data_IF_655079895265
#
_entry.id   IF_655079895265
#
_cell.length_a   1.000
_cell.length_b   1.000
_cell.length_c   1.000
_cell.angle_alpha   90.00
_cell.angle_beta   90.00
_cell.angle_gamma   90.00
#
_symmetry.space_group_name_H-M   'P 1'
#
loop_
_entity.id
_entity.type
_entity.pdbx_description
1 polymer ?
#
# COMPACT_ATOMS: atom_id res chain seq x y z
N UNK A 1 4.02 -15.78 -30.03
CA UNK A 1 3.40 -14.51 -30.06
C UNK A 1 3.80 -13.92 -29.26
N UNK A 2 4.85 -12.55 -29.36
CA UNK A 2 4.42 -11.83 -28.17
C UNK A 2 3.75 -11.39 -27.30
N UNK A 3 3.83 -11.35 -25.69
CA UNK A 3 2.40 -10.31 -25.01
C UNK A 3 2.50 -9.06 -25.70
N UNK A 4 1.21 -8.85 -26.02
CA UNK A 4 0.55 -7.36 -26.42
C UNK A 4 -0.96 -7.04 -26.01
N UNK A 5 -0.47 -6.10 -24.77
CA UNK A 5 -1.72 -5.93 -24.03
C UNK A 5 -1.93 -4.99 -24.96
N UNK A 6 -3.73 -5.53 -24.55
CA UNK A 6 -4.77 -4.48 -25.62
C UNK A 6 -5.63 -3.34 -24.76
N UNK A 7 -5.48 -2.25 -25.00
CA UNK A 7 -6.67 -1.49 -24.31
C UNK A 7 -7.01 -0.06 -25.16
N UNK A 8 -7.92 0.60 -24.29
CA UNK A 8 -8.11 2.00 -24.89
C UNK A 8 -7.39 2.82 -23.52
N UNK A 9 -6.66 4.16 -24.09
CA UNK A 9 -6.77 5.26 -22.84
C UNK A 9 -8.30 5.98 -23.20
N UNK A 10 -8.86 5.98 -21.98
CA UNK A 10 -10.43 6.17 -21.51
C UNK A 10 -9.75 7.94 -21.08
N UNK A 11 -10.81 8.62 -20.63
CA UNK A 11 -11.28 9.61 -19.84
C UNK A 11 -11.19 9.34 -18.38
N UNK A 12 -11.13 8.20 -17.13
CA UNK A 12 -10.73 7.62 -16.21
C UNK A 12 -9.63 7.70 -16.13
N UNK A 13 -8.94 6.66 -17.45
CA UNK A 13 -7.75 6.74 -17.37
C UNK A 13 -6.51 7.95 -17.19
N UNK A 14 -6.93 8.46 -17.99
CA UNK A 14 -6.13 9.58 -18.37
C UNK A 14 -6.29 10.80 -16.74
N UNK A 15 -7.72 11.03 -16.32
CA UNK A 15 -7.86 11.75 -14.83
C UNK A 15 -7.40 11.07 -13.62
N UNK A 16 -7.10 9.74 -13.34
CA UNK A 16 -6.20 8.87 -12.79
C UNK A 16 -4.89 9.46 -12.86
N UNK A 17 -4.48 9.57 -13.70
CA UNK A 17 -2.72 9.41 -14.21
C UNK A 17 -2.53 10.90 -14.31
N UNK A 18 -3.21 11.57 -14.18
CA UNK A 18 -2.91 13.04 -13.94
C UNK A 18 -2.81 13.41 -12.48
N UNK A 19 -3.88 12.71 -11.63
CA UNK A 19 -3.60 12.77 -9.94
C UNK A 19 -2.39 12.05 -9.86
N UNK A 20 -2.19 10.92 -10.46
CA UNK A 20 -0.93 10.23 -9.74
C UNK A 20 0.46 11.15 -9.81
N UNK A 21 0.16 11.99 -11.80
CA UNK A 21 1.76 12.59 -11.68
C UNK A 21 1.18 13.70 -10.40
N UNK A 22 0.31 14.42 -10.36
CA UNK A 22 0.57 15.47 -9.24
C UNK A 22 0.81 15.37 -8.29
N UNK A 23 0.29 13.73 -7.45
CA UNK A 23 1.37 13.55 -6.24
C UNK A 23 2.72 13.14 -6.28
N UNK A 24 3.12 12.72 -7.57
CA UNK A 24 4.34 12.33 -7.62
C UNK A 24 4.90 13.33 -7.78
N UNK A 25 4.86 14.69 -8.43
CA UNK A 25 5.69 15.86 -8.54
C UNK A 25 5.51 16.51 -6.68
N UNK A 26 4.84 16.56 -6.25
CA UNK A 26 4.48 16.80 -4.92
C UNK A 26 5.30 15.96 -3.89
N UNK A 27 5.74 14.64 -3.99
CA UNK A 27 6.38 13.84 -3.30
C UNK A 27 7.71 14.43 -4.01
N UNK A 28 8.20 14.61 -5.19
CA UNK A 28 9.51 14.82 -5.42
C UNK A 28 9.83 16.43 -5.10
N UNK A 29 9.35 17.10 -4.69
CA UNK A 29 9.39 18.68 -4.34
C UNK A 29 9.38 18.83 -3.38
N UNK A 30 8.25 18.35 -2.67
CA UNK A 30 7.95 18.32 -0.78
C UNK A 30 9.20 18.04 0.10
N UNK A 31 9.24 18.72 0.75
CA UNK A 31 10.68 18.48 1.72
C UNK A 31 10.13 17.83 3.38
N UNK A 32 9.72 16.89 3.33
CA UNK A 32 9.49 16.07 3.63
C UNK A 32 10.64 15.37 4.25
N UNK A 33 10.62 15.06 6.11
CA UNK A 33 11.98 15.18 7.00
C UNK A 33 11.66 13.23 6.53
N UNK A 34 13.44 13.02 6.72
CA UNK A 34 13.45 11.92 6.82
C UNK A 34 12.82 10.76 7.65
N UNK A 35 12.54 11.20 8.77
CA UNK A 35 12.09 10.81 10.13
C UNK A 35 10.62 10.43 9.70
N UNK A 36 10.07 11.03 9.15
CA UNK A 36 8.55 11.15 8.60
C UNK A 36 8.38 10.22 7.14
N UNK A 37 9.00 10.25 6.49
CA UNK A 37 9.25 9.27 5.31
C UNK A 37 9.54 7.58 6.03
N UNK A 38 10.23 7.94 6.63
CA UNK A 38 10.89 6.16 7.19
C UNK A 38 9.74 5.65 8.35
N UNK A 39 9.04 6.86 8.72
CA UNK A 39 8.01 6.21 9.51
C UNK A 39 6.80 5.81 9.06
N UNK A 40 6.25 6.53 7.74
CA UNK A 40 5.65 6.30 7.07
C UNK A 40 5.84 4.95 5.75
N UNK A 41 7.14 4.97 5.24
CA UNK A 41 6.96 4.13 4.40
C UNK A 41 7.32 2.92 5.56
N UNK A 42 7.54 2.33 7.00
CA UNK A 42 7.34 1.90 7.80
C UNK A 42 6.00 1.14 7.54
N UNK A 43 4.95 2.04 7.91
CA UNK A 43 3.73 1.69 7.69
C UNK A 43 2.90 1.61 6.96
N UNK A 44 3.21 2.07 5.85
CA UNK A 44 3.03 1.73 4.16
C UNK A 44 3.54 0.17 4.00
N UNK A 45 4.19 -0.30 4.09
CA UNK A 45 4.79 -1.24 4.07
C UNK A 45 4.19 -2.70 5.06
N UNK A 46 3.79 -2.30 6.51
CA UNK A 46 2.96 -2.77 7.43
C UNK A 46 1.93 -2.81 6.74
N UNK A 47 0.61 -2.12 5.87
CA UNK A 47 -0.48 -2.22 5.58
C UNK A 47 -0.56 -2.88 4.36
N UNK A 48 0.06 -3.03 3.57
CA UNK A 48 0.58 -3.38 2.13
C UNK A 48 0.47 -5.46 2.71
N UNK A 49 1.62 -5.50 3.51
CA UNK A 49 1.84 -6.63 3.65
C UNK A 49 0.47 -7.57 4.55
N UNK A 50 -0.04 -6.85 5.13
CA UNK A 50 -1.44 -6.99 6.29
C UNK A 50 -2.30 -7.56 4.96
N UNK A 51 -2.65 -6.00 4.20
CA UNK A 51 -3.86 -6.65 3.11
C UNK A 51 -3.75 -7.17 1.68
N UNK A 52 -2.55 -7.56 1.38
CA UNK A 52 -2.33 -8.67 0.34
C UNK A 52 -2.19 -10.02 0.60
N UNK A 53 -1.95 -10.04 2.08
CA UNK A 53 -2.03 -11.36 2.91
C UNK A 53 -3.40 -11.54 3.34
N UNK A 54 -4.51 -10.45 3.58
CA UNK A 54 -5.55 -10.76 4.06
C UNK A 54 -6.64 -10.84 2.66
N UNK A 55 -6.15 -10.08 1.58
CA UNK A 55 -7.09 -11.01 -0.30
C UNK A 55 -6.66 -12.14 -0.41
N UNK A 56 -5.86 -12.78 0.51
CA UNK A 56 -5.46 -14.37 0.31
C UNK A 56 -6.07 -15.14 1.17
N UNK A 57 -6.76 -14.87 2.08
CA UNK A 57 -7.40 -15.52 3.14
C UNK A 57 -6.76 -15.64 4.94
N UNK A 58 -5.83 -15.00 4.74
CA UNK A 58 -5.28 -15.11 6.13
C UNK A 58 -5.84 -13.83 7.01
N UNK A 59 -6.63 -14.41 8.57
CA UNK A 59 -7.39 -13.81 9.16
C UNK A 59 -6.35 -12.91 10.50
N UNK A 60 -5.28 -12.60 10.32
CA UNK A 60 -5.09 -11.47 11.19
C UNK A 60 -5.48 -10.27 11.28
N UNK A 61 -5.81 -9.44 12.66
CA UNK A 61 -5.98 -8.24 12.57
C UNK A 61 -4.91 -7.57 12.31
N UNK A 62 -5.13 -6.20 11.84
CA UNK A 62 -4.32 -5.15 11.81
C UNK A 62 -3.29 -4.74 12.81
N UNK A 63 -3.49 -4.76 14.39
CA UNK A 63 -2.92 -5.05 15.49
C UNK A 63 -1.90 -6.13 15.36
N UNK A 64 -2.51 -7.21 15.24
CA UNK A 64 -1.65 -8.61 14.91
C UNK A 64 -0.61 -8.28 14.38
N UNK A 65 -0.89 -7.84 13.13
CA UNK A 65 0.02 -7.87 12.10
C UNK A 65 1.12 -6.35 12.56
N UNK A 66 0.66 -5.34 13.05
CA UNK A 66 1.79 -4.52 13.63
C UNK A 66 2.75 -5.32 14.47
N UNK A 67 1.80 -5.93 15.76
CA UNK A 67 3.40 -6.41 16.66
C UNK A 67 3.89 -7.31 15.96
N UNK A 68 3.47 -8.09 14.96
CA UNK A 68 4.41 -9.42 14.99
C UNK A 68 5.34 -8.56 13.74
N UNK A 69 5.27 -7.59 12.89
CA UNK A 69 5.99 -6.96 12.10
C UNK A 69 7.33 -6.13 13.39
N UNK A 70 6.81 -5.77 14.23
CA UNK A 70 7.51 -4.72 15.75
C UNK A 70 8.22 -5.93 15.78
N UNK A 71 8.41 -7.49 15.55
CA UNK A 71 8.86 -8.62 16.16
C UNK A 71 8.40 -8.71 17.83
N UNK A 72 7.13 -9.04 17.85
CA UNK A 72 6.67 -9.03 19.13
C UNK A 72 5.56 -10.30 18.65
N UNK A 73 5.90 -11.89 19.69
CA UNK A 73 4.65 -12.68 19.15
C UNK A 73 3.28 -12.53 19.84
N UNK A 74 2.60 -13.12 18.98
CA UNK A 74 1.53 -13.48 18.92
C UNK A 74 0.63 -14.69 18.92
N UNK A 75 0.55 -15.27 20.40
CA UNK A 75 0.64 -16.44 20.22
C UNK A 75 -1.11 -17.56 19.81
N UNK A 76 -1.85 -16.63 19.70
CA UNK A 76 -3.14 -16.70 19.06
C UNK A 76 -3.24 -16.71 18.26
N UNK A 77 -2.38 -15.91 17.12
CA UNK A 77 -2.22 -16.08 15.47
C UNK A 77 -1.98 -17.11 14.82
N UNK A 78 -2.54 -17.91 13.93
CA UNK A 78 -1.99 -18.86 12.91
C UNK A 78 -0.76 -18.93 12.49
N UNK A 79 0.10 -20.01 12.73
CA UNK A 79 0.95 -20.09 12.43
C UNK A 79 1.39 -19.40 11.07
N UNK A 80 0.53 -20.02 10.24
CA UNK A 80 0.90 -19.90 8.84
C UNK A 80 0.53 -18.08 8.31
N UNK A 81 -0.39 -17.98 8.93
CA UNK A 81 -0.97 -16.30 8.87
C UNK A 81 0.27 -15.53 8.87
N UNK A 82 1.07 -16.07 10.12
CA UNK A 82 2.25 -15.30 10.66
C UNK A 82 3.44 -15.31 9.79
N UNK A 83 3.13 -16.37 9.26
CA UNK A 83 4.40 -17.20 7.81
C UNK A 83 4.08 -15.91 7.07
N UNK A 84 3.03 -16.36 6.49
CA UNK A 84 2.59 -15.31 5.15
C UNK A 84 2.86 -13.67 5.43
N UNK A 85 1.98 -13.15 6.22
CA UNK A 85 2.78 -11.83 6.66
C UNK A 85 4.17 -11.51 6.38
N UNK A 86 5.29 -12.36 7.15
CA UNK A 86 6.54 -12.11 7.55
C UNK A 86 7.37 -12.63 6.15
N UNK A 87 7.34 -13.73 5.63
CA UNK A 87 7.51 -13.84 4.01
C UNK A 87 7.09 -12.86 3.15
N UNK A 88 5.55 -11.95 2.96
CA UNK A 88 5.92 -10.60 2.15
C UNK A 88 6.81 -9.69 2.55
N UNK A 89 7.37 -9.47 3.86
CA UNK A 89 7.89 -8.66 4.58
C UNK A 89 9.39 -8.33 3.66
N UNK A 90 9.88 -9.83 3.82
CA UNK A 90 11.03 -10.42 3.27
C UNK A 90 11.32 -10.90 1.94
N UNK A 91 10.36 -10.61 1.00
CA UNK A 91 10.07 -10.63 -0.50
C UNK A 91 9.89 -8.88 -1.33
N UNK A 92 9.44 -8.11 -0.03
CA UNK A 92 9.79 -6.59 -0.64
C UNK A 92 11.09 -6.39 -0.32
N UNK A 93 11.19 -6.73 1.17
CA UNK A 93 13.20 -6.05 1.06
C UNK A 93 14.17 -6.78 0.28
N UNK A 94 13.52 -8.27 -0.34
CA UNK A 94 14.34 -8.49 -1.57
C UNK A 94 14.24 -7.68 -2.65
N UNK A 95 13.55 -7.25 -3.03
CA UNK A 95 12.44 -6.55 -4.17
C UNK A 95 12.91 -5.93 -3.98
N UNK A 96 12.80 -4.83 -3.01
CA UNK A 96 14.21 -3.24 -2.53
C UNK A 96 15.18 -3.71 -3.00
N UNK A 97 15.98 -4.29 -2.59
CA UNK A 97 17.24 -4.42 -3.01
C UNK A 97 17.89 -4.47 -4.25
N UNK A 98 17.12 -5.66 -4.92
CA UNK A 98 17.10 -5.80 -6.37
C UNK A 98 16.77 -4.40 -7.48
N UNK A 99 15.81 -3.59 -6.67
CA UNK A 99 16.00 -2.11 -7.39
C UNK A 99 17.16 -1.75 -7.62
N UNK A 100 17.79 -1.59 -6.40
CA UNK A 100 19.54 -0.91 -6.38
C UNK A 100 20.78 -0.89 -6.88
N UNK A 101 20.22 -2.43 -7.64
CA UNK A 101 21.34 -2.59 -8.65
C UNK A 101 20.66 -2.48 -10.02
N UNK A 102 19.41 -2.13 -10.07
CA UNK A 102 19.14 -1.83 -11.92
C UNK A 102 18.76 -2.56 -12.88
N UNK A 103 19.28 -3.98 -11.98
CA UNK A 103 18.34 -5.11 -12.59
C UNK A 103 17.60 -5.14 -13.66
N UNK A 104 17.52 -6.67 -14.86
CA UNK A 104 16.23 -6.49 -15.66
C UNK A 104 15.20 -7.45 -14.98
N UNK A 105 13.91 -7.15 -15.40
CA UNK A 105 12.94 -8.16 -14.92
C UNK A 105 13.62 -9.53 -15.70
N UNK A 106 13.91 -10.71 -14.70
CA UNK A 106 13.86 -11.58 -15.22
C UNK A 106 12.82 -13.28 -14.97
N UNK A 107 12.87 -13.97 -15.23
CA UNK A 107 12.02 -15.30 -14.74
C UNK A 107 12.60 -15.77 -13.67
N UNK A 108 13.54 -15.56 -13.56
CA UNK A 108 14.52 -16.31 -12.20
C UNK A 108 13.88 -15.30 -10.88
N UNK A 109 13.90 -14.35 -11.10
CA UNK A 109 13.19 -12.87 -10.58
C UNK A 109 11.99 -12.97 -9.93
N UNK A 110 11.16 -13.41 -10.87
CA UNK A 110 9.48 -13.81 -10.60
C UNK A 110 9.37 -15.32 -9.72
N UNK A 111 10.37 -15.92 -10.36
CA UNK A 111 10.21 -16.94 -9.20
C UNK A 111 10.94 -17.12 -8.16
N UNK A 112 11.87 -16.32 -7.59
CA UNK A 112 12.53 -15.98 -6.82
C UNK A 112 11.82 -15.04 -5.50
N UNK A 113 11.00 -13.64 -6.61
CA UNK A 113 10.09 -13.57 -5.91
C UNK A 113 9.07 -14.46 -4.55
N UNK A 114 8.47 -15.04 -5.63
CA UNK A 114 7.53 -16.67 -5.60
C UNK A 114 7.96 -17.35 -4.12
N UNK A 115 8.75 -17.81 -4.43
CA UNK A 115 9.59 -18.28 -3.36
C UNK A 115 9.84 -18.16 -1.97
N UNK A 116 10.19 -16.65 -1.93
CA UNK A 116 9.53 -16.67 -0.44
C UNK A 116 8.72 -15.97 -0.25
N UNK A 117 7.27 -15.71 -0.95
CA UNK A 117 6.43 -15.87 -0.59
C UNK A 117 5.42 -16.59 -0.07
N UNK A 118 5.54 -17.77 -0.34
CA UNK A 118 5.24 -19.08 -0.04
C UNK A 118 6.19 -20.49 0.78
N UNK A 119 7.65 -19.74 0.90
CA UNK A 119 8.65 -20.59 1.79
C UNK A 119 7.78 -21.01 3.05
N UNK A 120 7.59 -22.42 3.22
CA UNK A 120 7.39 -23.18 4.68
C UNK A 120 6.02 -22.49 4.78
N UNK A 121 4.93 -22.28 3.82
CA UNK A 121 3.59 -21.73 4.13
C UNK A 121 2.63 -23.24 3.84
N UNK A 122 2.32 -24.10 4.54
CA UNK A 122 0.99 -24.95 4.08
C UNK A 122 1.81 -26.23 4.17
N UNK A 123 2.88 -26.36 4.83
CA UNK A 123 3.73 -27.78 4.53
C UNK A 123 4.36 -27.72 3.11
N UNK A 124 4.84 -26.74 2.53
CA UNK A 124 5.43 -26.75 1.23
C UNK A 124 5.04 -27.57 0.11
N UNK A 125 3.80 -27.48 -0.17
CA UNK A 125 2.51 -27.68 -1.12
C UNK A 125 2.42 -26.84 -2.45
N UNK A 126 3.21 -25.74 -2.13
CA UNK A 126 2.83 -24.75 -3.11
C UNK A 126 4.32 -24.40 -4.15
N UNK A 127 4.98 -25.56 -3.79
CA UNK A 127 6.42 -25.74 -4.64
C UNK A 127 7.32 -24.40 -4.78
N UNK A 128 7.93 -23.75 -3.72
CA UNK A 128 8.08 -22.86 -3.82
C UNK A 128 9.28 -22.14 -5.18
N UNK A 129 8.96 -21.32 -5.91
CA UNK A 129 9.25 -20.66 -7.46
C UNK A 129 9.38 -22.06 -8.13
N UNK A 130 8.97 -22.93 -8.30
CA UNK A 130 8.58 -23.61 -9.34
C UNK A 130 7.43 -23.40 -10.14
N UNK A 131 6.90 -23.86 -11.30
CA UNK A 131 5.93 -23.31 -12.08
C UNK A 131 5.09 -24.70 -12.04
N UNK A 132 4.07 -24.49 -12.09
CA UNK A 132 2.56 -26.06 -12.06
C UNK A 132 3.24 -26.58 -13.11
N UNK A 133 3.23 -27.86 -12.87
CA UNK A 133 3.27 -28.90 -13.97
C UNK A 133 1.69 -29.79 -14.42
N UNK A 134 0.97 -29.66 -13.37
CA UNK A 134 -0.12 -29.37 -13.62
C UNK A 134 -1.28 -28.40 -13.79
N UNK A 135 -2.53 -29.08 -14.04
CA UNK A 135 -3.48 -27.98 -14.55
C UNK A 135 -4.24 -27.52 -13.03
N UNK A 136 -4.33 -26.03 -13.21
CA UNK A 136 -4.95 -25.58 -11.86
C UNK A 136 -6.34 -24.46 -11.97
N UNK A 137 -6.65 -24.17 -11.46
CA UNK A 137 -8.61 -23.70 -11.45
C UNK A 137 -7.73 -22.44 -10.14
N UNK A 138 -8.75 -21.43 -10.63
CA UNK A 138 -9.21 -20.42 -10.01
C UNK A 138 -10.65 -20.62 -9.46
N UNK A 139 -10.78 -20.94 -8.23
CA UNK A 139 -12.32 -21.30 -7.72
C UNK A 139 -12.79 -20.27 -6.72
N UNK A 140 -14.58 -20.15 -7.02
CA UNK A 140 -15.19 -19.56 -5.97
C UNK A 140 -14.47 -20.18 -4.04
N UNK A 141 -14.17 -19.39 -2.98
CA UNK A 141 -14.06 -19.97 -1.71
C UNK A 141 -15.20 -20.54 -1.63
N UNK A 142 -16.25 -19.74 -1.32
CA UNK A 142 -17.87 -20.17 -0.62
C UNK A 142 -18.54 -21.59 -1.67
N UNK A 143 -18.54 -21.25 -2.81
CA UNK A 143 -19.48 -22.27 -3.82
C UNK A 143 -18.60 -23.86 -4.47
N UNK A 144 -17.16 -23.58 -4.59
CA UNK A 144 -16.47 -24.16 -5.15
C UNK A 144 -16.49 -24.26 -6.77
N UNK A 145 -16.84 -23.65 -6.93
CA UNK A 145 -17.40 -22.60 -8.29
C UNK A 145 -16.34 -22.85 -9.31
N UNK A 146 -15.60 -23.57 -10.24
CA UNK A 146 -14.55 -22.88 -11.40
C UNK A 146 -15.07 -21.50 -11.95
N UNK A 147 -14.24 -20.21 -11.31
CA UNK A 147 -14.29 -19.25 -11.76
C UNK A 147 -13.05 -18.62 -13.14
N UNK A 148 -12.37 -19.18 -13.30
CA UNK A 148 -11.01 -19.48 -13.88
C UNK A 148 -10.55 -20.63 -14.69
N UNK A 149 -10.20 -21.17 -15.21
CA UNK A 149 -9.33 -22.20 -15.81
C UNK A 149 -8.08 -21.33 -16.76
N UNK A 150 -7.00 -21.20 -16.06
CA UNK A 150 -5.31 -20.52 -16.70
C UNK A 150 -4.54 -21.11 -17.66
N UNK A 151 -4.42 -20.71 -19.00
CA UNK A 151 -3.31 -21.54 -19.64
C UNK A 151 -3.18 -22.91 -19.42
N UNK A 152 -2.94 -23.85 -20.24
CA UNK A 152 -2.14 -25.30 -19.61
C UNK A 152 -1.18 -25.29 -19.04
N UNK A 153 -0.70 -25.96 -18.37
CA UNK A 153 0.59 -25.95 -17.39
C UNK A 153 1.82 -25.80 -19.02
N UNK A 154 1.91 -26.75 -20.10
CA UNK A 154 2.98 -26.75 -20.59
C UNK A 154 3.23 -25.34 -21.45
N UNK A 155 2.59 -24.52 -21.25
CA UNK A 155 2.06 -22.98 -22.18
C UNK A 155 2.96 -21.96 -20.80
N UNK A 156 3.26 -22.30 -20.10
CA UNK A 156 3.28 -21.31 -18.63
C UNK A 156 5.07 -20.97 -18.66
N UNK A 157 5.74 -21.38 -19.32
CA UNK A 157 7.13 -20.84 -19.15
C UNK A 157 7.59 -19.84 -20.60
N UNK A 158 6.73 -20.46 -21.87
CA UNK A 158 6.69 -19.48 -23.13
C UNK A 158 5.68 -18.27 -22.88
N UNK A 159 4.23 -18.43 -22.24
CA UNK A 159 3.74 -16.82 -21.31
C UNK A 159 4.36 -15.87 -20.65
N UNK A 160 5.12 -16.78 -19.74
CA UNK A 160 5.95 -15.72 -18.92
C UNK A 160 6.99 -15.35 -19.45
N UNK A 161 7.53 -16.35 -20.29
CA UNK A 161 8.97 -15.36 -21.22
C UNK A 161 8.54 -14.26 -22.20
N UNK A 162 7.57 -14.45 -22.24
CA UNK A 162 6.98 -13.44 -23.44
C UNK A 162 6.59 -12.11 -22.28
N UNK A 163 5.94 -12.06 -21.25
CA UNK A 163 5.82 -11.17 -20.60
C UNK A 163 7.27 -10.95 -19.51
N UNK A 164 8.36 -11.34 -19.72
CA UNK A 164 8.95 -11.03 -19.25
C UNK A 164 9.91 -9.80 -20.45
N UNK A 165 9.81 -10.47 -21.47
CA UNK A 165 10.07 -10.12 -22.58
C UNK A 165 9.65 -8.42 -22.68
N UNK A 166 8.09 -8.02 -22.72
CA UNK A 166 7.58 -7.00 -23.06
C UNK A 166 8.23 -6.41 -21.72
N UNK A 167 7.89 -6.51 -20.47
CA UNK A 167 8.16 -5.89 -19.28
C UNK A 167 9.70 -4.96 -19.36
N UNK A 168 10.63 -5.62 -20.33
CA UNK A 168 11.97 -5.10 -20.21
C UNK A 168 12.00 -3.78 -21.57
N UNK A 169 11.22 -3.89 -22.29
CA UNK A 169 10.49 -3.13 -23.86
C UNK A 169 9.41 -3.01 -23.09
N UNK A 170 8.80 -2.29 -22.46
CA UNK A 170 7.08 -1.81 -22.77
C UNK A 170 7.06 -0.82 -23.96
N UNK A 171 7.66 -0.25 -24.68
CA UNK A 171 7.74 0.64 -25.42
C UNK A 171 6.78 1.70 -25.05
N UNK A 172 5.78 1.96 -26.01
CA UNK A 172 4.79 3.75 -26.08
C UNK A 172 4.02 3.46 -24.77
N UNK A 173 3.84 2.39 -23.78
CA UNK A 173 2.79 2.40 -22.67
C UNK A 173 3.52 2.80 -21.59
N UNK A 174 2.60 3.88 -21.06
CA UNK A 174 2.83 4.55 -19.90
C UNK A 174 3.03 3.53 -18.35
N UNK A 175 4.21 3.89 -18.02
CA UNK A 175 4.77 2.73 -17.04
C UNK A 175 3.39 2.45 -15.75
N UNK A 176 2.69 3.19 -15.14
CA UNK A 176 1.48 3.03 -14.18
C UNK A 176 0.79 2.25 -15.43
N UNK A 177 0.31 1.95 -16.34
CA UNK A 177 -0.59 1.35 -17.45
C UNK A 177 0.24 -0.03 -17.37
N UNK A 178 1.67 -0.20 -17.74
CA UNK A 178 2.79 -1.37 -17.82
C UNK A 178 2.55 -2.08 -16.81
N UNK A 179 2.51 -1.38 -15.53
CA UNK A 179 2.38 -2.34 -14.06
C UNK A 179 1.47 -2.71 -14.07
N UNK A 180 -0.34 -1.67 -14.13
CA UNK A 180 -1.08 -2.71 -13.82
C UNK A 180 -1.29 -4.20 -15.49
N UNK A 181 -0.74 -4.22 -16.57
CA UNK A 181 -0.76 -4.78 -17.16
C UNK A 181 -0.32 -5.96 -16.85
N UNK A 182 0.98 -5.47 -16.09
CA UNK A 182 1.72 -6.77 -15.64
C UNK A 182 1.59 -8.01 -14.37
N UNK A 183 0.53 -7.35 -13.70
CA UNK A 183 -0.09 -7.62 -12.28
C UNK A 183 -1.52 -8.41 -13.38
N UNK A 184 -2.42 -8.28 -14.21
CA UNK A 184 -2.93 -9.12 -14.56
C UNK A 184 -2.77 -10.19 -15.36
N UNK A 185 -1.35 -9.99 -16.44
CA UNK A 185 -0.93 -11.08 -17.02
C UNK A 185 -0.57 -11.92 -16.20
N UNK A 186 0.31 -11.74 -14.84
CA UNK A 186 0.57 -12.60 -14.35
C UNK A 186 -0.39 -13.85 -13.53
N UNK A 187 -1.08 -13.02 -13.52
CA UNK A 187 -2.48 -13.72 -12.34
C UNK A 187 -3.46 -14.49 -14.01
N UNK A 188 -3.49 -13.77 -14.77
CA UNK A 188 -4.06 -14.95 -16.16
C UNK A 188 -3.10 -16.11 -16.56
N UNK A 189 -1.68 -16.07 -16.67
CA UNK A 189 -1.14 -17.41 -16.69
C UNK A 189 -1.25 -18.07 -15.57
N UNK A 190 -1.19 -17.52 -14.39
CA UNK A 190 -1.37 -18.19 -12.74
C UNK A 190 -0.14 -19.61 -12.66
N UNK A 191 0.99 -18.87 -12.76
CA UNK A 191 2.15 -19.78 -13.45
C UNK A 191 2.53 -20.57 -12.25
N UNK A 192 1.73 -20.59 -10.81
CA UNK A 192 2.44 -21.23 -10.06
C UNK A 192 1.33 -21.83 -9.00
N UNK A 193 1.52 -22.88 -8.15
CA UNK A 193 0.58 -23.82 -7.75
C UNK A 193 -0.66 -23.30 -6.59
N UNK A 194 0.00 -22.15 -5.85
CA UNK A 194 -0.23 -20.87 -4.94
C UNK A 194 -0.03 -19.57 -4.75
N UNK A 195 -0.38 -18.81 -4.38
CA UNK A 195 0.69 -17.34 -4.61
C UNK A 195 0.98 -16.38 -5.77
N UNK A 196 -0.02 -16.94 -6.36
CA UNK A 196 0.25 -16.24 -7.45
C UNK A 196 -0.69 -14.71 -7.64
N UNK A 197 -1.38 -14.50 -6.68
CA UNK A 197 -2.23 -13.10 -6.13
C UNK A 197 -0.77 -12.10 -5.62
N UNK A 198 -0.07 -12.57 -5.02
CA UNK A 198 1.28 -12.08 -3.85
C UNK A 198 1.97 -11.63 -4.97
N UNK A 199 2.45 -12.87 -5.87
CA UNK A 199 3.37 -12.57 -6.49
C UNK A 199 3.14 -11.57 -7.52
N UNK A 200 2.27 -11.37 -8.39
CA UNK A 200 1.14 -10.50 -9.30
C UNK A 200 1.79 -9.27 -8.78
N UNK A 201 0.94 -8.84 -7.31
CA UNK A 201 0.92 -7.48 -6.76
C UNK A 201 2.62 -7.41 -6.31
N UNK A 202 3.36 -7.80 -6.23
CA UNK A 202 4.31 -7.57 -5.96
C UNK A 202 5.31 -7.24 -7.34
N UNK A 203 5.01 -7.81 -8.36
CA UNK A 203 5.47 -7.66 -9.21
C UNK A 203 5.07 -5.97 -9.74
N UNK A 204 4.09 -6.13 -9.86
CA UNK A 204 3.18 -4.86 -10.39
C UNK A 204 4.23 -3.80 -9.39
N UNK A 205 4.31 -3.83 -8.52
CA UNK A 205 5.14 -2.61 -7.64
C UNK A 205 6.40 -2.47 -7.97
N UNK A 206 7.23 -3.67 -8.06
CA UNK A 206 8.22 -3.49 -8.66
C UNK A 206 8.21 -2.82 -10.11
N UNK A 207 7.70 -3.31 -10.97
CA UNK A 207 7.47 -2.21 -12.42
C UNK A 207 7.33 -0.82 -12.06
N UNK A 208 6.22 -0.08 -11.16
CA UNK A 208 6.47 0.94 -10.49
C UNK A 208 8.26 1.68 -10.07
N UNK A 209 8.48 0.90 -9.57
CA UNK A 209 9.89 1.33 -8.89
C UNK A 209 10.92 1.58 -9.44
N UNK A 210 10.68 0.24 -10.44
CA UNK A 210 12.40 0.31 -11.52
C UNK A 210 11.52 1.52 -12.96
N UNK A 211 10.48 1.75 -13.09
CA UNK A 211 10.34 3.20 -13.82
C UNK A 211 9.85 4.44 -13.18
N UNK A 212 11.07 4.78 -11.95
CA UNK A 212 10.73 5.93 -11.02
C UNK A 212 9.60 6.14 -10.53
N UNK A 213 8.45 5.28 -10.16
CA UNK A 213 7.81 5.62 -9.65
C UNK A 213 7.36 4.95 -8.16
N UNK A 214 8.13 5.19 -7.62
CA UNK A 214 8.89 4.57 -6.07
C UNK A 214 7.87 5.40 -5.29
N UNK A 215 7.15 6.62 -5.71
CA UNK A 215 6.21 7.36 -4.33
C UNK A 215 7.39 7.32 -3.53
N UNK A 216 8.11 7.73 -2.92
CA UNK A 216 9.64 7.16 -1.52
C UNK A 216 8.84 6.04 -0.15
N UNK A 217 8.20 5.00 -1.41
CA UNK A 217 7.71 3.88 -0.93
C UNK A 217 6.67 4.04 0.58
N UNK A 218 5.42 5.36 0.08
CA UNK A 218 4.51 5.24 0.68
C UNK A 218 3.21 5.23 0.51
N UNK A 219 2.90 4.53 -0.94
CA UNK A 219 1.71 3.95 -1.14
C UNK A 219 1.32 2.69 -1.12
N UNK A 220 -0.04 1.92 -0.56
CA UNK A 220 -0.61 1.02 -0.47
C UNK A 220 -1.67 0.47 -1.01
N UNK A 221 -1.21 -0.51 -2.67
CA UNK A 221 -2.45 -0.62 -3.42
C UNK A 221 -3.42 -1.72 -2.82
N UNK A 222 -2.84 -2.63 -1.90
CA UNK A 222 -3.95 -4.09 -1.72
C UNK A 222 -4.69 -3.50 -0.74
N UNK A 223 -4.40 -2.12 0.23
CA UNK A 223 -5.62 -1.97 1.23
C UNK A 223 -6.87 -1.40 -0.07
N UNK A 224 -6.51 -0.80 -1.10
CA UNK A 224 -7.93 -0.58 -2.23
C UNK A 224 -8.50 -1.19 -2.38
N UNK A 225 -7.52 -2.74 -2.90
CA UNK A 225 -7.94 -3.88 -2.97
C UNK A 225 -9.26 -4.95 -2.19
N UNK A 226 -8.54 -4.87 -0.77
CA UNK A 226 -8.86 -5.32 0.09
C UNK A 226 -9.99 -4.93 0.75
N UNK A 227 -10.48 -3.33 0.81
CA UNK A 227 -11.51 -2.82 1.16
C UNK A 227 -12.74 -3.02 0.48
N UNK A 228 -12.53 -3.96 -1.03
CA UNK A 228 -13.79 -3.88 -1.52
C UNK A 228 -13.36 -5.50 -2.78
N UNK A 229 -12.87 -6.14 -2.12
CA UNK A 229 -12.48 -7.88 -3.04
C UNK A 229 -13.49 -7.96 -3.95
N UNK A 230 -14.49 -7.41 -3.89
CA UNK A 230 -15.82 -7.83 -5.29
C UNK A 230 -15.41 -7.51 -6.09
N UNK A 231 -15.21 -5.64 -5.97
CA UNK A 231 -14.98 -4.74 -7.29
C UNK A 231 -13.84 -5.39 -7.99
N UNK A 232 -12.52 -5.46 -6.60
CA UNK A 232 -11.32 -6.23 -7.42
C UNK A 232 -11.02 -7.66 -8.40
N UNK A 233 -12.25 -8.66 -7.79
CA UNK A 233 -12.30 -9.48 -8.73
C UNK A 233 -12.99 -9.69 -9.94
N UNK A 234 -14.24 -8.42 -9.94
CA UNK A 234 -15.20 -8.33 -11.45
C UNK A 234 -13.71 -7.23 -12.30
N UNK A 235 -13.26 -6.40 -11.77
CA UNK A 235 -11.90 -5.99 -12.51
C UNK A 235 -11.45 -6.60 -13.67
N UNK A 236 -10.76 -8.16 -12.50
CA UNK A 236 -9.90 -8.68 -13.34
C UNK A 236 -10.53 -9.58 -14.34
N UNK A 237 -12.03 -9.79 -14.03
CA UNK A 237 -12.95 -11.20 -14.44
C UNK A 237 -13.15 -9.94 -15.88
N UNK A 238 -13.82 -9.03 -15.64
CA UNK A 238 -14.07 -8.00 -16.76
C UNK A 238 -13.23 -8.04 -18.09
N UNK A 239 -11.63 -8.78 -17.66
CA UNK A 239 -10.74 -8.82 -19.09
C UNK A 239 -11.26 -9.88 -19.67
N UNK A 240 -11.23 -10.74 -19.15
CA UNK A 240 -11.71 -11.98 -19.43
C UNK A 240 -13.16 -12.48 -20.54
N UNK A 241 -14.10 -11.65 -20.08
CA UNK A 241 -15.27 -11.69 -20.81
C UNK A 241 -15.38 -10.60 -22.08
N UNK A 242 -14.68 -9.47 -21.87
CA UNK A 242 -14.32 -8.67 -22.94
C UNK A 242 -13.16 -8.93 -23.86
N UNK A 243 -12.81 -10.76 -24.28
CA UNK A 243 -11.42 -10.97 -25.02
C UNK A 243 -10.84 -10.34 -24.62
N UNK A 244 -10.13 -10.37 -23.38
CA UNK A 244 -8.15 -9.66 -23.22
C UNK A 244 -8.44 -8.37 -23.42
N UNK A 245 -9.53 -7.66 -23.28
CA UNK A 245 -8.81 -6.35 -23.20
C UNK A 245 -8.86 -6.05 -22.15
N UNK A 246 -8.04 -5.10 -21.51
CA UNK A 246 -7.64 -4.74 -20.41
C UNK A 246 -8.25 -3.34 -19.79
N UNK A 247 -8.45 -2.73 -20.85
CA UNK A 247 -9.13 -1.35 -20.12
C UNK A 247 -10.01 -0.94 -18.69
N UNK A 248 -11.00 -1.98 -18.91
CA UNK A 248 -12.14 -1.82 -17.59
C UNK A 248 -10.85 -2.33 -16.47
N UNK A 249 -9.91 -2.96 -16.38
CA UNK A 249 -8.80 -3.45 -15.72
C UNK A 249 -8.02 -2.32 -15.17
N UNK A 250 -7.32 -1.76 -16.01
CA UNK A 250 -6.48 -0.31 -16.18
C UNK A 250 -7.09 0.83 -15.39
N UNK A 251 -8.38 1.22 -15.79
CA UNK A 251 -9.70 1.89 -14.84
C UNK A 251 -9.30 1.71 -13.55
N UNK A 252 -9.51 0.83 -13.20
CA UNK A 252 -9.54 0.09 -11.95
C UNK A 252 -8.03 0.20 -10.93
N UNK A 253 -7.64 -0.49 -11.71
CA UNK A 253 -5.85 -0.12 -11.62
C UNK A 253 -5.55 1.18 -11.21
N UNK A 254 -5.55 2.25 -12.21
CA UNK A 254 -5.24 3.26 -11.81
C UNK A 254 -5.98 3.84 -11.34
N UNK A 255 -7.24 3.93 -10.99
CA UNK A 255 -7.92 4.40 -9.73
C UNK A 255 -7.76 4.18 -8.51
N UNK A 256 -7.68 2.74 -8.12
CA UNK A 256 -6.94 2.65 -6.89
C UNK A 256 -5.46 2.94 -6.67
N UNK A 257 -4.33 3.34 -7.81
CA UNK A 257 -2.76 3.89 -6.95
C UNK A 257 -3.30 5.77 -6.80
N UNK A 258 -4.02 5.81 -7.81
CA UNK A 258 -4.83 7.32 -7.50
C UNK A 258 -5.06 7.71 -6.39
N UNK A 259 -6.07 7.17 -6.17
CA UNK A 259 -6.50 7.07 -4.61
C UNK A 259 -5.53 6.98 -3.69
N UNK A 260 -4.69 6.19 -3.72
CA UNK A 260 -3.67 5.63 -2.51
C UNK A 260 -3.02 6.76 -2.07
N UNK A 261 -2.68 7.46 -3.65
CA UNK A 261 -1.52 8.20 -3.17
C UNK A 261 -2.38 10.13 -3.44
N UNK A 262 -3.79 10.60 -3.35
CA UNK A 262 -4.08 11.27 -3.00
C UNK A 262 -3.73 11.64 -1.31
N UNK A 263 -4.19 10.12 -0.48
CA UNK A 263 -4.02 10.16 0.82
C UNK A 263 -2.64 10.04 1.20
N UNK A 264 -1.88 9.90 0.29
CA UNK A 264 -0.59 10.06 0.72
C UNK A 264 -0.09 11.38 0.45
N UNK A 265 -0.45 12.51 -0.63
CA UNK A 265 -0.45 13.47 -0.56
C UNK A 265 -0.94 14.18 0.35
N UNK A 266 -2.04 14.34 0.76
CA UNK A 266 -3.05 14.95 2.18
C UNK A 266 -2.15 14.67 3.15
N UNK A 267 -1.29 13.42 3.51
CA UNK A 267 -0.66 13.19 5.08
C UNK A 267 0.25 14.24 4.94
N UNK A 268 1.30 13.86 3.72
CA UNK A 268 2.75 14.99 3.42
C UNK A 268 2.31 16.38 3.48
N UNK A 269 1.25 16.98 2.99
CA UNK A 269 0.85 18.41 2.96
C UNK A 269 0.40 18.55 4.46
N UNK A 270 -0.07 17.75 5.09
CA UNK A 270 -0.28 17.57 6.20
C UNK A 270 1.29 18.23 7.47
N UNK A 271 1.73 17.24 7.17
CA UNK A 271 3.11 17.37 7.72
C UNK A 271 3.90 18.49 7.42
N UNK A 272 4.16 18.78 6.21
CA UNK A 272 5.00 20.27 6.00
C UNK A 272 4.20 21.07 7.18
N UNK A 273 2.48 21.26 6.89
CA UNK A 273 1.84 22.42 7.83
C UNK A 273 2.09 22.16 8.76
N UNK A 274 3.01 20.98 9.74
CA UNK A 274 2.96 20.82 10.90
C UNK A 274 4.02 21.34 11.29
N UNK A 275 5.13 21.34 10.52
CA UNK A 275 6.89 21.60 10.89
C UNK A 275 6.49 23.27 10.77
N UNK A 276 5.96 24.10 9.26
CA UNK A 276 5.97 25.66 9.46
C UNK A 276 4.89 26.07 10.28
N UNK A 277 4.01 25.33 10.65
CA UNK A 277 3.41 26.02 11.85
C UNK A 277 4.19 25.66 13.46
N UNK A 278 5.13 25.04 13.80
CA UNK A 278 5.71 24.74 14.72
C UNK A 278 6.88 25.50 14.47
N UNK A 279 8.10 25.91 13.80
CA UNK A 279 9.05 26.83 13.55
C UNK A 279 7.96 28.14 14.02
N UNK A 280 7.12 28.59 13.53
CA UNK A 280 6.14 29.53 12.85
C UNK A 280 5.84 30.26 14.88
N UNK A 281 5.49 28.85 15.25
CA UNK A 281 5.00 29.33 16.65
C UNK A 281 5.99 29.33 17.99
N UNK A 282 7.28 28.84 17.43
CA UNK A 282 8.72 28.07 17.81
C UNK A 282 8.02 26.89 19.35
N UNK A 283 7.41 25.98 18.82
CA UNK A 283 6.89 24.89 19.52
C UNK A 283 8.10 23.78 20.01
N UNK A 284 7.85 23.63 21.47
CA UNK A 284 8.84 22.73 21.79
C UNK A 284 8.72 21.17 21.12
N UNK A 285 9.37 19.93 21.12
CA UNK A 285 9.07 18.54 20.00
C UNK A 285 7.82 18.06 20.93
N UNK A 286 7.18 18.29 21.86
CA UNK A 286 5.89 17.45 22.61
C UNK A 286 5.32 18.19 21.97
N UNK A 287 4.84 19.66 22.07
CA UNK A 287 4.07 20.53 20.78
C UNK A 287 3.66 20.47 19.95
N UNK A 288 5.11 20.17 19.02
CA UNK A 288 5.35 19.48 17.65
C UNK A 288 4.43 18.44 17.44
N UNK A 289 4.64 17.80 18.53
CA UNK A 289 3.72 16.23 18.30
C UNK A 289 2.22 16.19 18.47
N UNK A 290 1.82 16.83 19.30
CA UNK A 290 0.52 17.22 19.76
C UNK A 290 -0.03 18.06 18.15
N UNK A 291 0.49 19.07 17.97
CA UNK A 291 -0.12 19.55 16.67
C UNK A 291 0.03 18.41 15.47
N UNK A 292 0.84 17.86 15.24
CA UNK A 292 0.84 16.72 14.41
C UNK A 292 -0.44 15.75 14.62
N UNK A 293 -0.52 15.25 15.81
CA UNK A 293 -1.61 14.82 15.96
C UNK A 293 -3.16 15.20 16.07
N UNK A 294 -3.20 16.38 16.22
CA UNK A 294 -4.54 17.58 15.70
C UNK A 294 -4.58 17.61 14.35
N UNK A 295 -3.79 17.99 13.53
CA UNK A 295 -3.69 17.63 12.42
C UNK A 295 -3.81 16.22 11.57
N UNK A 296 -4.01 15.06 12.14
CA UNK A 296 -3.88 13.85 11.24
C UNK A 296 -4.89 13.42 11.81
N UNK A 297 -5.72 13.66 12.80
CA UNK A 297 -6.92 12.84 13.62
C UNK A 297 -8.22 14.02 13.69
N UNK A 298 -8.01 15.35 13.67
CA UNK A 298 -8.96 16.35 14.02
C UNK A 298 -8.99 16.46 14.92
N UNK A 299 -8.52 16.33 16.21
CA UNK A 299 -8.26 16.36 17.66
C UNK A 299 -7.87 15.35 18.55
N UNK A 300 -7.16 16.42 19.60
CA UNK A 300 -5.66 15.57 20.99
C UNK A 300 -7.14 15.12 21.75
N UNK A 301 -6.95 14.29 22.48
CA UNK A 301 -7.04 14.27 24.05
C UNK A 301 -5.83 13.91 24.91
N UNK A 302 -5.76 14.20 26.71
CA UNK A 302 -4.64 13.94 27.24
C UNK A 302 -4.18 12.94 26.94
N UNK A 303 -4.98 11.69 27.05
CA UNK A 303 -4.88 10.22 27.08
C UNK A 303 -3.89 9.97 25.81
N UNK A 304 -4.37 10.43 24.80
CA UNK A 304 -3.79 10.60 23.03
C UNK A 304 -2.27 11.38 23.61
N UNK A 305 -2.26 12.39 24.10
CA UNK A 305 -0.78 12.85 24.30
C UNK A 305 -0.02 12.06 25.11
N UNK A 306 -0.26 11.36 26.27
CA UNK A 306 0.39 10.61 27.25
C UNK A 306 1.02 9.93 26.14
N UNK A 307 -0.08 8.79 25.43
CA UNK A 307 0.25 7.99 24.43
C UNK A 307 1.97 8.44 23.53
N UNK A 308 1.23 9.45 23.29
CA UNK A 308 2.93 10.51 22.08
C UNK A 308 4.07 10.60 22.76
N UNK A 309 4.09 11.28 24.15
CA UNK A 309 5.32 10.90 25.01
C UNK A 309 5.46 10.88 26.07
N UNK A 310 5.25 9.38 26.31
CA UNK A 310 5.43 8.08 27.00
C UNK A 310 6.37 8.82 28.03
N UNK A 311 6.60 8.42 29.34
CA UNK A 311 7.94 8.82 30.65
C UNK A 311 7.44 9.97 30.73
N UNK A 312 6.41 11.65 29.85
CA UNK A 312 6.20 12.78 30.59
C UNK A 312 4.97 12.85 31.72
N UNK A 313 5.20 13.35 32.48
CA UNK A 313 4.34 13.88 33.35
C UNK A 313 2.99 14.39 33.08
N UNK A 314 1.64 13.97 33.27
CA UNK A 314 0.29 14.77 32.65
C UNK A 314 0.00 15.75 33.04
N UNK A 315 1.20 16.83 34.02
CA UNK A 315 0.61 18.25 34.43
C UNK A 315 1.52 19.08 33.37
N UNK A 316 2.93 18.41 33.10
CA UNK A 316 3.56 18.85 31.40
C UNK A 316 2.77 18.53 30.85
N UNK A 317 2.34 18.06 30.09
CA UNK A 317 1.72 17.86 29.04
C UNK A 317 0.55 19.06 28.81
N UNK A 318 -0.56 18.74 30.06
CA UNK A 318 -1.70 20.09 30.34
C UNK A 318 -1.06 21.26 29.95
N UNK A 319 0.04 21.99 30.74
CA UNK A 319 0.46 23.09 30.48
C UNK A 319 1.30 23.30 28.74
N UNK A 320 2.06 22.12 28.90
CA UNK A 320 2.08 22.59 26.79
C UNK A 320 0.72 22.46 25.91
N UNK A 321 -0.18 22.10 26.49
CA UNK A 321 -1.53 22.02 25.56
C UNK A 321 -2.68 23.62 26.06
N UNK A 322 -2.01 24.20 27.21
CA UNK A 322 -2.89 25.65 27.83
C UNK A 322 -1.50 26.49 27.35
N UNK A 323 -0.31 26.17 26.77
CA UNK A 323 0.56 26.94 26.11
C UNK A 323 0.49 27.38 24.60
N UNK A 324 -0.35 26.00 24.09
CA UNK A 324 -0.60 26.14 22.54
C UNK A 324 -2.07 26.60 22.26
N UNK A 325 -2.84 26.53 23.62
CA UNK A 325 -4.44 27.26 23.44
C UNK A 325 -3.99 29.35 23.34
N UNK A 326 -3.12 29.50 24.75
CA UNK A 326 -2.51 30.84 24.82
C UNK A 326 -2.02 31.03 23.56
N UNK A 327 -1.36 30.40 22.76
CA UNK A 327 -1.15 30.86 21.26
C UNK A 327 -1.65 30.99 20.21
N UNK A 328 -3.28 30.43 20.36
CA UNK A 328 -4.57 30.51 19.39
C UNK A 328 -4.14 29.46 18.14
N UNK A 329 -3.15 28.39 18.46
CA UNK A 329 -3.25 27.23 17.88
C UNK A 329 -4.03 26.17 18.05
N UNK A 330 -4.40 26.00 19.01
CA UNK A 330 -5.49 24.82 18.96
C UNK A 330 -6.84 25.62 20.17
N UNK A 331 -7.97 24.89 20.03
CA UNK A 331 -8.96 25.28 20.82
C UNK A 331 -9.28 24.15 21.87
N UNK A 332 -9.05 24.62 23.23
CA UNK A 332 -10.40 23.47 23.97
C UNK A 332 -11.72 23.53 23.87
N UNK A 333 -12.15 22.31 23.79
CA UNK A 333 -13.40 22.16 23.70
C UNK A 333 -14.17 20.33 24.92
N UNK A 334 -15.39 20.97 25.43
CA UNK A 334 -15.70 20.14 26.41
C UNK A 334 -16.14 20.87 27.57
N UNK A 335 -17.35 20.25 28.49
CA UNK A 335 -17.95 21.32 29.56
C UNK A 335 -17.44 21.36 30.87
N UNK A 336 -15.72 20.75 30.76
CA UNK A 336 -14.87 21.61 32.24
C UNK A 336 -13.96 19.91 32.68
N UNK A 337 -13.16 20.59 33.36
CA UNK A 337 -11.89 19.55 33.58
C UNK A 337 -12.22 18.18 33.99
N UNK A 338 -13.24 17.84 34.36
CA UNK A 338 -13.54 16.20 34.63
C UNK A 338 -14.27 15.95 33.23
N UNK A 339 -14.67 16.78 32.44
CA UNK A 339 -15.55 16.18 31.17
C UNK A 339 -14.45 15.06 30.60
N UNK A 340 -14.94 13.82 30.76
CA UNK A 340 -14.39 12.59 29.71
C UNK A 340 -14.56 12.68 27.96
N UNK A 341 -15.14 13.88 28.21
CA UNK A 341 -15.06 14.16 25.89
C UNK A 341 -14.00 15.27 25.97
N UNK A 342 -13.48 15.72 26.96
CA UNK A 342 -12.13 16.90 26.69
C UNK A 342 -11.75 17.12 25.91
N UNK A 343 -11.62 17.52 24.84
CA UNK A 343 -10.65 17.37 23.54
C UNK A 343 -9.77 18.74 22.91
N UNK A 344 -8.87 19.03 22.07
CA UNK A 344 -8.24 20.43 21.62
C UNK A 344 -8.38 19.67 19.91
N UNK A 345 -8.79 20.85 19.53
CA UNK A 345 -8.91 21.05 17.76
C UNK A 345 -8.20 22.56 17.13
N UNK A 346 -7.59 22.39 16.12
CA UNK A 346 -6.90 23.22 15.56
C UNK A 346 -8.51 24.42 15.77
N UNK A 347 -7.39 25.63 15.95
CA UNK A 347 -8.01 27.09 16.19
C UNK A 347 -8.67 27.55 14.55
N UNK A 348 -9.93 27.57 14.58
CA UNK A 348 -10.74 28.11 12.93
C UNK A 348 -9.20 29.19 12.80
N UNK A 349 -8.67 30.09 12.94
CA UNK A 349 -7.71 30.81 12.44
C UNK A 349 -7.12 30.47 12.09
N UNK A 350 -6.44 29.16 12.32
CA UNK A 350 -4.93 28.54 11.82
C UNK A 350 -5.85 27.47 10.69
N UNK A 351 -7.13 26.66 10.81
CA UNK A 351 -7.60 26.18 10.30
C UNK A 351 -7.57 26.42 8.56
N UNK A 352 -7.80 27.34 8.47
CA UNK A 352 -8.41 28.34 6.83
C UNK A 352 -9.26 27.73 6.26
N UNK A 353 -9.84 28.83 5.41
CA UNK A 353 -10.78 28.37 4.53
C UNK A 353 -10.88 26.83 4.20
N UNK A 354 -11.65 25.52 4.85
CA UNK A 354 -12.09 24.40 3.97
C UNK A 354 -11.87 24.21 2.41
N UNK A 355 -10.54 23.93 2.41
CA UNK A 355 -10.23 23.66 0.73
C UNK A 355 -11.37 23.06 -0.04
N UNK A 356 -12.10 23.51 -0.34
CA UNK A 356 -13.05 22.90 -1.80
C UNK A 356 -11.50 23.38 -2.58
N UNK A 357 -11.21 22.04 -3.02
CA UNK A 357 -10.64 21.70 -4.12
C UNK A 357 -10.56 19.89 -4.48
#
# INVERSE_FOLDING_TARGET
MSFAPRFAVTHPITAALTRIERARGFLEAAKLSEDWIRRMGERALMLEAHHTTHIEGTRLTLEQSERLLAGETVPEADPNDVRELLNYRRAFGFVSTYLGDGGPITEGLIREIHRRLVEGVRGGSAAPGEYRRVQNYVVNSATGEIIYTPPPAHDVPILVQELVTWLNDPRDVHPVLASGAAQFQLVHIHPFLDGNGRTSRLLSTLCLYRAGYDFKRLFTISEYYDRDRSTFYRAIQSVRERGSDLTGWLEFFTEALATQLDEVKARGGRAIRSDVLALQYRLSDRQARALGQVLDEGRLTIQAFEALCPGVNRRTLQRDLKAMVEKGLIVERGSGPTDPTRHYRLAESIAGPENEL
#
